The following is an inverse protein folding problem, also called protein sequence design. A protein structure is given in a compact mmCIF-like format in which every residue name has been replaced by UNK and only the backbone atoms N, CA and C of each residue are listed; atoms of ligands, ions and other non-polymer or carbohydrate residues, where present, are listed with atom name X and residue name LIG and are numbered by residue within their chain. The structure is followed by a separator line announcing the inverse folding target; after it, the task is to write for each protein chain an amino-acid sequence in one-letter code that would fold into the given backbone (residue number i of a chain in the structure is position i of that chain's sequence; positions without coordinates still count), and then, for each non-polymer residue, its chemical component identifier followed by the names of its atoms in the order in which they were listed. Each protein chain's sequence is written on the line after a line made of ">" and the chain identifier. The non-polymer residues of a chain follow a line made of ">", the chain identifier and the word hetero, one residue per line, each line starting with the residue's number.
data_IF_408643126540
#
_entry.id   IF_408643126540
#
_cell.length_a   1.000
_cell.length_b   1.000
_cell.length_c   1.000
_cell.angle_alpha   90.00
_cell.angle_beta   90.00
_cell.angle_gamma   90.00
#
_symmetry.space_group_name_H-M   'P 1'
#
loop_
_entity.id
_entity.type
_entity.pdbx_description
1 polymer ?
#
# COMPACT_ATOMS: atom_id res chain seq x y z
N UNK A 1 18.05 10.27 6.70
CA UNK A 1 17.63 10.56 8.32
C UNK A 1 16.56 10.52 8.07
N UNK A 2 15.15 10.13 7.73
CA UNK A 2 13.60 10.10 8.94
C UNK A 2 13.43 8.82 8.33
N UNK A 3 13.89 8.10 8.93
CA UNK A 3 12.97 6.64 9.16
C UNK A 3 13.15 6.35 10.66
N UNK A 4 12.93 7.16 11.33
CA UNK A 4 12.97 7.12 12.67
C UNK A 4 11.76 7.90 13.62
N UNK A 5 11.33 7.19 14.32
CA UNK A 5 9.94 7.35 15.12
C UNK A 5 8.61 6.95 14.28
N UNK A 6 8.04 6.00 14.78
CA UNK A 6 6.81 5.72 14.25
C UNK A 6 5.95 6.27 15.03
N UNK A 7 5.38 7.71 15.34
CA UNK A 7 4.92 8.08 16.03
C UNK A 7 3.23 8.27 15.61
N UNK A 8 2.54 7.68 16.09
CA UNK A 8 1.06 7.70 15.71
C UNK A 8 0.89 9.37 15.58
N UNK A 9 1.25 10.10 16.57
CA UNK A 9 1.30 11.64 16.04
C UNK A 9 1.62 12.50 14.79
N UNK A 10 2.37 11.54 13.97
CA UNK A 10 3.23 12.51 12.80
C UNK A 10 1.92 11.13 11.44
N UNK A 11 0.95 10.79 11.95
CA UNK A 11 0.13 10.05 11.49
C UNK A 11 -0.25 11.28 9.88
N UNK A 12 -1.11 12.31 10.16
CA UNK A 12 -1.68 13.37 9.44
C UNK A 12 -0.49 13.88 8.60
N UNK A 13 0.72 14.11 9.02
CA UNK A 13 2.15 14.95 8.50
C UNK A 13 2.26 14.21 7.30
N UNK A 14 2.07 12.61 7.66
CA UNK A 14 2.92 11.68 7.01
C UNK A 14 2.09 11.38 5.88
N UNK A 15 0.65 11.60 5.56
CA UNK A 15 -0.61 11.72 4.70
C UNK A 15 -0.56 13.04 4.31
N UNK A 16 -0.21 14.54 4.49
CA UNK A 16 -0.13 15.11 3.58
C UNK A 16 1.42 15.46 2.77
N UNK A 17 2.56 14.47 3.05
CA UNK A 17 3.22 14.26 2.23
C UNK A 17 3.76 13.42 1.26
N UNK A 18 2.35 11.96 1.33
CA UNK A 18 2.01 10.91 1.00
C UNK A 18 1.76 11.24 -0.42
N UNK A 19 0.71 12.36 0.06
CA UNK A 19 -0.55 13.39 -1.04
C UNK A 19 0.61 14.32 -1.83
N UNK A 20 1.68 14.97 -1.43
CA UNK A 20 2.28 16.41 -2.05
C UNK A 20 2.76 15.62 -3.21
N UNK A 21 2.31 15.64 -4.63
CA UNK A 21 3.40 15.44 -5.73
C UNK A 21 4.88 16.49 -6.03
N UNK A 22 4.97 17.19 -5.54
CA UNK A 22 6.06 17.85 -5.51
C UNK A 22 7.26 17.19 -4.84
N UNK A 23 7.39 15.96 -4.01
CA UNK A 23 8.11 15.23 -3.34
C UNK A 23 8.30 13.92 -4.00
N UNK A 24 8.61 13.90 -5.04
CA UNK A 24 8.67 12.86 -5.81
C UNK A 24 10.05 11.19 -4.74
N UNK A 25 10.69 11.95 -4.33
CA UNK A 25 11.39 10.79 -3.76
C UNK A 25 11.35 10.54 -2.24
N UNK A 26 10.74 11.44 -1.31
CA UNK A 26 10.14 11.11 -0.17
C UNK A 26 8.68 10.65 -0.12
N UNK A 27 7.83 10.79 -0.90
CA UNK A 27 6.69 10.32 -1.18
C UNK A 27 6.47 8.92 -1.26
N UNK A 28 7.25 8.01 -1.76
CA UNK A 28 7.51 6.46 -2.00
C UNK A 28 8.11 5.82 -0.83
N UNK A 29 8.94 6.66 0.22
CA UNK A 29 9.11 5.40 1.38
C UNK A 29 8.41 5.67 2.56
N UNK A 30 7.50 7.11 2.37
CA UNK A 30 6.34 7.22 2.96
C UNK A 30 5.41 6.42 3.33
N UNK A 31 5.15 6.04 1.91
CA UNK A 31 3.39 5.36 1.27
C UNK A 31 4.57 3.60 1.81
N UNK A 32 5.42 3.79 1.54
CA UNK A 32 6.18 2.02 1.74
C UNK A 32 5.68 1.89 3.41
N UNK A 33 5.84 2.74 4.12
CA UNK A 33 5.72 2.63 5.76
C UNK A 33 4.24 2.68 6.49
N UNK A 34 3.33 3.28 5.15
CA UNK A 34 2.20 3.52 5.96
C UNK A 34 1.51 2.40 6.79
N UNK A 35 1.44 1.24 6.45
CA UNK A 35 0.94 -0.01 6.44
C UNK A 35 0.92 -0.38 8.54
N UNK A 36 2.24 0.04 8.54
CA UNK A 36 2.81 -0.18 9.98
C UNK A 36 2.03 0.82 11.06
N UNK A 37 0.97 2.00 10.12
CA UNK A 37 0.59 3.01 11.65
C UNK A 37 -0.68 2.08 12.03
N UNK A 38 -1.48 1.42 11.03
CA UNK A 38 -2.61 0.85 11.51
C UNK A 38 -3.95 1.57 12.19
N UNK A 39 -4.08 2.78 11.25
CA UNK A 39 -4.50 4.08 11.47
C UNK A 39 -5.86 3.53 10.55
N UNK A 40 -6.81 3.88 10.75
CA UNK A 40 -8.44 3.59 10.45
C UNK A 40 -8.33 4.04 8.80
N UNK A 41 -7.84 5.69 8.41
CA UNK A 41 -7.88 5.93 7.33
C UNK A 41 -6.66 5.27 6.46
N UNK A 42 -5.86 4.36 6.84
CA UNK A 42 -4.82 4.21 5.86
C UNK A 42 -5.04 3.37 4.63
N UNK A 43 -6.04 2.41 5.19
CA UNK A 43 -6.32 1.38 3.73
C UNK A 43 -7.44 2.56 3.04
N UNK A 44 -7.94 3.97 2.95
CA UNK A 44 -8.83 4.75 1.75
C UNK A 44 -7.52 5.40 1.71
N UNK A 45 -6.56 5.96 2.36
CA UNK A 45 -5.56 6.40 1.67
C UNK A 45 -4.72 5.72 0.49
N UNK A 46 -4.47 4.64 0.60
CA UNK A 46 -3.77 3.56 -0.10
C UNK A 46 -4.72 3.17 -1.29
N UNK A 47 -5.81 3.09 -1.27
CA UNK A 47 -6.28 2.94 -2.29
C UNK A 47 -6.30 3.83 -3.23
N UNK A 48 -6.45 5.39 -2.50
CA UNK A 48 -6.17 7.00 -3.07
C UNK A 48 -4.83 6.85 -4.31
N UNK A 49 -3.67 6.15 -4.01
CA UNK A 49 -2.52 6.50 -4.17
C UNK A 49 -2.19 5.14 -5.09
N UNK A 50 -2.51 4.14 -5.04
CA UNK A 50 -2.77 3.18 -5.93
C UNK A 50 -2.56 3.54 -7.54
N UNK A 51 -3.56 4.87 -7.62
CA UNK A 51 -3.24 5.44 -9.12
C UNK A 51 -2.01 6.06 -9.41
N UNK A 52 -1.27 6.67 -8.42
CA UNK A 52 -0.67 7.68 -8.30
C UNK A 52 0.57 6.73 -9.14
N UNK A 53 1.15 6.81 -9.86
CA UNK A 53 2.53 6.21 -11.16
C UNK A 53 3.72 6.27 -10.13
N UNK A 54 4.12 7.31 -9.60
CA UNK A 54 4.96 7.65 -8.64
C UNK A 54 5.10 6.46 -7.12
N UNK A 55 4.15 6.29 -6.92
CA UNK A 55 4.04 5.51 -5.59
C UNK A 55 3.26 4.58 -6.00
N UNK A 56 2.60 4.15 -7.06
CA UNK A 56 1.66 2.65 -7.15
C UNK A 56 2.13 1.77 -6.51
N UNK A 57 3.77 1.53 -6.66
CA UNK A 57 4.46 0.44 -6.18
C UNK A 57 4.32 0.26 -4.79
N UNK A 58 4.89 0.79 -4.03
CA UNK A 58 4.98 1.12 -2.78
C UNK A 58 3.65 1.72 -2.23
N UNK A 59 2.28 1.65 -2.62
CA UNK A 59 0.80 1.77 -2.50
C UNK A 59 0.32 -0.05 -2.35
N UNK A 60 0.22 -0.59 -3.49
CA UNK A 60 0.22 -1.97 -3.44
C UNK A 60 1.24 -2.84 -2.49
N UNK A 61 2.28 -2.66 -2.23
CA UNK A 61 3.34 -2.93 -1.18
C UNK A 61 2.58 -2.91 0.20
N UNK A 62 1.91 -1.64 0.63
CA UNK A 62 1.22 -1.42 1.74
C UNK A 62 -0.17 -1.70 1.90
N UNK A 63 -0.89 -2.05 1.09
CA UNK A 63 -2.64 -2.69 1.45
C UNK A 63 -1.95 -3.98 1.47
N UNK A 64 -0.62 -4.82 0.82
CA UNK A 64 -1.00 -6.03 0.71
C UNK A 64 0.01 -6.62 2.16
N UNK A 65 0.50 -5.68 2.45
CA UNK A 65 0.94 -5.61 3.80
C UNK A 65 0.03 -5.25 5.18
N UNK A 66 -0.74 -4.73 4.92
CA UNK A 66 -2.70 -4.45 5.75
C UNK A 66 -2.66 -6.03 5.63
N UNK A 67 -3.01 -6.70 4.62
CA UNK A 67 -4.16 -8.16 4.53
C UNK A 67 -5.06 -8.07 4.90
N UNK A 68 -6.48 -6.86 4.52
CA UNK A 68 -7.24 -6.45 4.42
C UNK A 68 -7.63 -6.98 3.33
N UNK A 69 -9.13 -7.85 3.43
CA UNK A 69 -9.69 -8.69 2.21
C UNK A 69 -10.66 -7.47 1.46
N UNK A 70 -10.33 -6.14 1.54
CA UNK A 70 -11.27 -5.08 1.41
C UNK A 70 -9.91 -4.65 -0.30
N UNK A 71 -9.06 -5.24 0.10
CA UNK A 71 -8.00 -4.55 -0.65
C UNK A 71 -7.72 -5.81 -2.62
N UNK A 72 -8.69 -6.58 -2.28
CA UNK A 72 -8.42 -7.95 -3.30
C UNK A 72 -9.23 -7.42 -4.59
N UNK A 73 -10.52 -6.39 -4.82
CA UNK A 73 -10.94 -6.06 -6.00
C UNK A 73 -9.54 -4.64 -6.65
N UNK A 74 -9.26 -3.93 -5.82
CA UNK A 74 -7.93 -3.08 -6.03
C UNK A 74 -6.58 -3.41 -6.72
N UNK A 75 -6.59 -4.80 -5.70
CA UNK A 75 -4.99 -5.33 -6.04
C UNK A 75 -5.73 -6.24 -7.47
N UNK A 76 -6.52 -6.54 -7.83
CA UNK A 76 -7.11 -7.70 -8.55
C UNK A 76 -7.03 -6.57 -10.28
N UNK A 77 -7.68 -5.39 -9.77
CA UNK A 77 -7.42 -4.36 -11.20
C UNK A 77 -5.78 -3.76 -11.24
N UNK A 78 -4.89 -4.27 -10.29
CA UNK A 78 -3.40 -3.85 -10.19
C UNK A 78 -2.65 -4.69 -11.17
N UNK A 79 -3.23 -6.05 -11.93
CA UNK A 79 -2.73 -6.98 -12.46
C UNK A 79 -2.60 -6.68 -13.98
N UNK A 80 -3.15 -5.91 -14.42
CA UNK A 80 -2.84 -4.94 -15.43
C UNK A 80 -2.28 -3.76 -15.75
N UNK A 81 -1.68 -3.07 -14.53
CA UNK A 81 -0.56 -2.10 -14.39
C UNK A 81 0.36 -2.05 -15.39
N UNK A 82 0.50 -0.72 -15.75
CA UNK A 82 1.78 -0.21 -16.73
C UNK A 82 3.28 -0.83 -16.21
N UNK A 83 3.06 -0.50 -14.63
CA UNK A 83 4.66 -0.83 -14.41
C UNK A 83 4.32 -2.06 -13.46
N UNK A 84 5.62 -2.81 -14.21
CA UNK A 84 5.72 -4.37 -13.67
C UNK A 84 5.89 -4.59 -12.30
N UNK A 85 6.23 -3.98 -11.50
CA UNK A 85 6.81 -4.05 -9.98
C UNK A 85 4.78 -4.09 -9.48
N UNK A 86 4.35 -3.19 -9.74
CA UNK A 86 2.98 -3.30 -9.28
C UNK A 86 2.23 -4.37 -9.82
N UNK A 87 2.53 -5.04 -10.75
CA UNK A 87 1.77 -6.17 -11.41
C UNK A 87 2.20 -7.41 -10.67
N UNK A 88 3.67 -7.72 -10.14
CA UNK A 88 4.25 -8.86 -9.57
C UNK A 88 3.78 -8.84 -7.85
N UNK A 89 3.21 -7.42 -7.65
CA UNK A 89 3.03 -7.51 -6.13
C UNK A 89 1.68 -8.28 -5.94
N UNK A 90 1.06 -7.11 -6.49
CA UNK A 90 -0.44 -7.76 -6.68
C UNK A 90 -0.89 -9.00 -6.69
N UNK A 91 -0.10 -9.40 -7.88
CA UNK A 91 -0.39 -11.22 -7.91
C UNK A 91 0.39 -12.08 -6.51
N UNK A 92 1.42 -11.36 -5.82
CA UNK A 92 1.99 -11.86 -4.69
C UNK A 92 1.15 -11.80 -3.60
N UNK A 93 -0.19 -10.69 -3.63
CA UNK A 93 -0.75 -10.58 -2.72
C UNK A 93 -2.32 -11.38 -2.70
N UNK A 94 -2.31 -11.63 -3.50
CA UNK A 94 -3.59 -12.12 -4.25
C UNK A 94 -3.28 -14.08 -4.09
N UNK A 95 -2.20 -14.51 -4.31
CA UNK A 95 -1.78 -15.69 -4.31
C UNK A 95 -2.45 -16.38 -2.65
N UNK A 96 -1.16 -15.45 -1.91
CA UNK A 96 -1.45 -15.47 -0.26
C UNK A 96 -2.67 -15.57 0.05
N UNK A 97 -3.79 -14.40 -0.31
CA UNK A 97 -4.76 -14.73 0.44
C UNK A 97 -5.67 -16.11 -0.07
N UNK A 98 -5.64 -16.45 -1.38
CA UNK A 98 -6.07 -17.72 -1.15
C UNK A 98 -5.38 -19.04 -1.08
N UNK A 99 -4.40 -19.23 -0.79
CA UNK A 99 -3.10 -20.00 0.17
C UNK A 99 -4.18 -19.46 1.47
N UNK A 100 -4.55 -18.61 2.02
CA UNK A 100 -4.87 -18.33 3.19
C UNK A 100 -6.65 -18.69 3.46
N UNK A 101 -7.25 -18.79 2.50
CA UNK A 101 -8.96 -18.74 2.15
C UNK A 101 -8.96 -20.40 2.10
N UNK A 102 -8.30 -21.19 1.12
CA UNK A 102 -7.78 -22.74 1.07
C UNK A 102 -7.48 -23.45 2.58
N UNK A 103 -6.94 -23.01 3.81
CA UNK A 103 -6.08 -23.06 4.54
C UNK A 103 -7.41 -23.09 5.94
N UNK A 104 -7.76 -22.35 5.67
CA UNK A 104 -9.65 -22.22 7.10
C UNK A 104 -10.59 -22.88 6.38
N UNK A 105 -10.07 -23.40 5.19
CA UNK A 105 -11.69 -24.13 5.27
C UNK A 105 -11.31 -25.90 4.88
N UNK A 106 -10.49 -26.33 5.48
CA UNK A 106 -9.50 -27.56 5.54
C UNK A 106 -9.47 -27.55 7.21
#
# INVERSE_FOLDING_TARGET
>A
AIACAASPRLYPQLVEVARDKRLVNGRRAIVWTLYKYKHETTFALLVELINDPVVVVAAVHSLGRLRDPRARPHLEAKLKDANPDARKEAAKWLKRMDEREKKSSS
#
